data_IF_529704616436
#
_entry.id   IF_529704616436
#
_cell.length_a   1.000
_cell.length_b   1.000
_cell.length_c   1.000
_cell.angle_alpha   90.00
_cell.angle_beta   90.00
_cell.angle_gamma   90.00
#
_symmetry.space_group_name_H-M   'P 1'
#
loop_
_entity.id
_entity.type
_entity.pdbx_description
1 polymer ?
#
# COMPACT_ATOMS: atom_id res chain seq x y z
N UNK A 1 14.74 -19.42 3.03
CA UNK A 1 15.50 -18.36 3.59
C UNK A 1 14.74 -19.15 5.19
N UNK A 2 15.14 -18.52 6.05
CA UNK A 2 14.87 -18.87 7.20
C UNK A 2 13.23 -18.40 7.72
N UNK A 3 13.70 -16.79 7.08
CA UNK A 3 12.21 -16.14 7.36
C UNK A 3 12.23 -15.04 6.31
N UNK A 4 11.31 -15.04 5.55
CA UNK A 4 10.53 -13.86 4.98
C UNK A 4 9.49 -12.89 5.25
N UNK A 5 9.81 -11.63 5.47
CA UNK A 5 8.57 -10.41 6.09
C UNK A 5 8.32 -10.01 4.92
N UNK A 6 7.02 -9.63 4.84
CA UNK A 6 6.61 -8.79 3.71
C UNK A 6 5.71 -8.23 4.48
N UNK A 7 6.00 -6.50 3.73
CA UNK A 7 4.96 -5.46 3.75
C UNK A 7 4.63 -5.13 2.73
N UNK A 8 3.79 -4.76 2.54
CA UNK A 8 2.63 -4.22 1.13
C UNK A 8 1.24 -3.36 1.57
N UNK A 9 1.28 -2.17 0.57
CA UNK A 9 0.09 -1.87 0.53
C UNK A 9 -1.68 -2.61 0.75
N UNK A 10 -2.64 -2.51 1.52
CA UNK A 10 -3.77 -3.20 1.76
C UNK A 10 -4.46 -2.49 1.01
N UNK A 11 -5.03 -2.24 -0.43
CA UNK A 11 -5.55 -2.10 -1.10
C UNK A 11 -5.79 -2.84 -2.59
N UNK A 12 -7.27 -2.85 -2.65
CA UNK A 12 -7.75 -3.66 -4.30
C UNK A 12 -7.74 -3.35 -5.36
N UNK A 13 -6.48 -2.75 -6.00
CA UNK A 13 -5.70 -1.67 -7.51
C UNK A 13 -5.69 -2.48 -8.29
N UNK A 14 -5.10 -3.77 -8.06
CA UNK A 14 -4.34 -4.25 -9.63
C UNK A 14 -5.46 -5.19 -10.25
N UNK A 15 -6.65 -5.93 -10.26
CA UNK A 15 -7.81 -7.30 -10.68
C UNK A 15 -9.15 -6.41 -11.01
N UNK A 16 -8.96 -5.29 -10.56
CA UNK A 16 -10.40 -4.33 -10.68
C UNK A 16 -10.53 -3.72 -12.05
N UNK A 17 -12.07 -3.23 -12.61
CA UNK A 17 -12.27 -2.51 -13.60
C UNK A 17 -11.66 -1.15 -13.27
N UNK A 18 -11.96 -0.33 -14.05
CA UNK A 18 -11.20 0.86 -14.23
C UNK A 18 -12.03 1.81 -12.98
N UNK A 19 -13.08 2.13 -13.10
CA UNK A 19 -14.21 2.71 -12.20
C UNK A 19 -13.92 2.43 -10.56
N UNK A 20 -13.85 1.15 -10.45
CA UNK A 20 -13.63 0.28 -8.95
C UNK A 20 -12.21 0.99 -8.55
N UNK A 21 -11.06 0.79 -9.26
CA UNK A 21 -9.53 1.16 -9.12
C UNK A 21 -9.67 2.66 -8.63
N UNK A 22 -10.24 3.30 -9.72
CA UNK A 22 -9.90 4.52 -9.20
C UNK A 22 -10.90 4.91 -7.87
N UNK A 23 -11.94 4.71 -7.55
CA UNK A 23 -12.92 4.70 -6.14
C UNK A 23 -11.73 4.19 -5.20
N UNK A 24 -11.35 2.98 -5.24
CA UNK A 24 -10.53 2.42 -4.49
C UNK A 24 -9.15 3.34 -4.11
N UNK A 25 -7.86 3.65 -5.08
CA UNK A 25 -7.19 4.73 -5.19
C UNK A 25 -7.37 5.88 -4.32
N UNK A 26 -8.85 6.79 -5.06
CA UNK A 26 -9.01 7.59 -4.01
C UNK A 26 -9.62 7.82 -2.48
N UNK A 27 -10.01 6.43 -2.18
CA UNK A 27 -10.46 6.12 -0.57
C UNK A 27 -9.03 6.08 0.06
N UNK A 28 -8.24 5.00 -0.52
CA UNK A 28 -6.85 4.64 0.47
C UNK A 28 -5.87 5.60 0.05
N UNK A 29 -5.68 6.74 -0.95
CA UNK A 29 -4.69 7.97 -0.71
C UNK A 29 -5.24 9.03 -0.11
N UNK A 30 -6.73 9.52 0.00
CA UNK A 30 -7.47 10.23 0.62
C UNK A 30 -7.34 10.32 2.50
N UNK A 31 -7.20 8.70 2.40
CA UNK A 31 -6.43 9.12 4.27
C UNK A 31 -5.29 8.67 4.33
N UNK A 32 -4.72 8.30 3.28
CA UNK A 32 -2.98 8.84 3.69
C UNK A 32 -3.09 10.10 3.60
N UNK A 33 -3.91 11.33 3.13
CA UNK A 33 -3.46 12.31 2.82
C UNK A 33 -3.67 13.24 3.98
N UNK A 34 -4.96 12.84 4.54
CA UNK A 34 -5.41 13.02 6.33
C UNK A 34 -4.57 13.22 6.78
N UNK A 35 -3.81 11.52 7.23
CA UNK A 35 -3.09 11.42 8.33
C UNK A 35 -2.07 12.03 8.04
N UNK A 36 -1.04 12.35 6.89
CA UNK A 36 -0.26 13.92 6.59
C UNK A 36 -0.43 15.06 7.70
N UNK A 37 -1.98 15.34 6.68
CA UNK A 37 -2.39 16.58 7.25
C UNK A 37 -2.43 17.23 8.90
N UNK A 38 -2.34 15.78 9.86
CA UNK A 38 -2.69 15.76 11.21
C UNK A 38 -1.14 15.68 11.81
N UNK A 39 0.02 15.33 10.94
CA UNK A 39 0.75 15.48 11.41
C UNK A 39 2.24 16.06 10.88
N UNK A 40 2.23 16.99 10.47
CA UNK A 40 2.78 17.72 9.03
C UNK A 40 2.03 18.84 8.86
N UNK A 41 2.59 19.96 9.01
CA UNK A 41 2.86 21.60 8.40
C UNK A 41 2.37 21.48 7.12
N UNK A 42 1.78 22.28 6.02
CA UNK A 42 1.35 21.93 4.61
C UNK A 42 2.46 22.81 4.01
N UNK A 43 3.51 23.49 4.64
CA UNK A 43 4.49 24.19 4.38
C UNK A 43 5.99 24.03 4.28
N UNK A 44 5.28 22.68 5.05
CA UNK A 44 7.07 21.87 5.31
C UNK A 44 7.43 21.02 4.06
N UNK A 45 9.28 21.53 2.99
CA UNK A 45 8.98 20.44 2.04
C UNK A 45 9.03 19.41 2.16
N UNK A 46 9.43 18.72 3.33
CA UNK A 46 9.07 17.25 3.93
C UNK A 46 7.72 16.41 3.42
N UNK A 47 7.03 17.33 3.59
CA UNK A 47 5.95 16.40 3.34
C UNK A 47 5.50 17.09 1.79
N UNK A 48 5.60 18.15 1.22
CA UNK A 48 5.30 18.76 -0.32
C UNK A 48 6.09 17.21 -0.67
N UNK A 49 7.63 17.00 -0.54
CA UNK A 49 8.16 16.15 -1.42
C UNK A 49 7.48 15.04 -1.20
N UNK A 50 7.55 14.01 -0.41
CA UNK A 50 6.52 12.48 0.14
C UNK A 50 5.08 12.91 -0.77
N UNK A 51 4.08 13.95 -0.82
CA UNK A 51 2.99 14.62 -1.42
C UNK A 51 3.17 13.90 -2.75
N UNK A 52 4.16 14.93 -3.30
CA UNK A 52 4.39 15.00 -4.90
C UNK A 52 5.23 13.86 -5.56
N UNK A 53 6.23 13.45 -4.85
CA UNK A 53 7.41 12.59 -5.23
C UNK A 53 6.87 11.08 -4.92
N UNK A 54 6.48 10.53 -4.01
CA UNK A 54 6.02 9.65 -3.29
C UNK A 54 4.52 8.95 -3.76
N UNK A 55 3.44 9.28 -2.93
CA UNK A 55 1.96 9.31 -3.40
C UNK A 55 1.77 9.71 -4.71
N UNK A 56 1.94 10.71 -5.19
CA UNK A 56 1.28 11.51 -6.76
C UNK A 56 1.59 10.78 -7.52
N UNK A 57 2.51 10.39 -7.60
CA UNK A 57 3.49 9.17 -8.66
C UNK A 57 2.73 7.89 -8.97
N UNK A 58 2.26 7.08 -7.30
CA UNK A 58 1.66 5.94 -7.77
C UNK A 58 0.36 5.70 -7.85
N UNK A 59 -0.38 7.36 -7.34
CA UNK A 59 -1.42 7.52 -8.10
C UNK A 59 -1.77 7.12 -9.60
N UNK A 60 -1.01 8.32 -9.81
CA UNK A 60 -0.56 8.56 -11.66
C UNK A 60 -0.48 7.38 -12.26
N UNK A 61 0.42 6.50 -11.90
CA UNK A 61 0.40 5.09 -12.16
C UNK A 61 -0.97 4.51 -12.21
N UNK A 62 -1.43 3.91 -11.20
CA UNK A 62 -2.68 3.27 -10.78
C UNK A 62 -4.10 3.45 -11.85
N UNK A 63 -4.00 4.88 -11.74
CA UNK A 63 -4.74 5.56 -12.99
C UNK A 63 -5.03 5.74 -13.96
N UNK A 64 -3.49 7.01 -14.75
CA UNK A 64 -3.30 7.12 -15.61
C UNK A 64 -3.00 5.47 -17.29
N UNK A 65 -2.03 4.80 -16.11
CA UNK A 65 -1.10 3.37 -16.91
C UNK A 65 -1.83 2.38 -17.18
N UNK A 66 -2.05 1.70 -17.84
CA UNK A 66 -2.34 0.29 -18.38
C UNK A 66 -1.74 -0.57 -18.81
N UNK A 67 -2.06 -2.33 -18.78
CA UNK A 67 -1.58 -3.16 -19.00
C UNK A 67 0.31 -3.54 -19.02
N UNK A 68 0.84 -3.30 -19.27
CA UNK A 68 2.72 -3.83 -18.84
C UNK A 68 3.03 -2.19 -18.60
N UNK A 69 2.69 -1.05 -18.70
CA UNK A 69 2.71 0.11 -18.34
C UNK A 69 2.50 0.61 -16.70
N UNK A 70 1.03 -0.37 -16.30
CA UNK A 70 0.76 0.17 -15.01
C UNK A 70 1.78 -1.34 -14.19
N UNK A 71 2.95 -1.02 -13.73
CA UNK A 71 3.50 -0.81 -13.16
C UNK A 71 2.94 -1.15 -10.89
N UNK A 72 2.49 0.00 -10.65
CA UNK A 72 1.73 0.05 -9.15
C UNK A 72 0.38 -1.03 -9.18
N UNK A 73 0.44 -2.19 -8.66
CA UNK A 73 -0.63 -2.98 -8.58
C UNK A 73 -0.95 -4.10 -7.24
N UNK A 74 -1.26 -3.06 -6.12
CA UNK A 74 -1.78 -3.48 -4.83
C UNK A 74 -2.38 -4.08 -4.55
N UNK A 75 -2.33 -5.58 -3.89
CA UNK A 75 -3.28 -6.66 -3.62
C UNK A 75 -3.57 -6.80 -2.30
N UNK A 76 -4.69 -7.27 -1.76
CA UNK A 76 -5.08 -7.40 -0.40
C UNK A 76 -4.26 -8.59 0.64
N UNK A 77 -4.42 -8.49 1.33
CA UNK A 77 -3.38 -9.64 2.24
C UNK A 77 -3.53 -10.57 2.00
N UNK A 78 -5.08 -11.02 1.68
CA UNK A 78 -5.73 -12.74 1.13
C UNK A 78 -4.98 -12.72 0.04
N UNK A 79 -5.14 -12.16 -1.07
CA UNK A 79 -4.31 -12.38 -2.39
C UNK A 79 -2.60 -13.17 -1.82
N UNK A 80 -1.75 -11.82 -1.13
CA UNK A 80 -0.75 -12.24 -0.55
C UNK A 80 -0.06 -13.96 -0.14
N UNK A 81 -1.38 -13.95 1.14
CA UNK A 81 -1.14 -15.16 1.70
C UNK A 81 -1.49 -16.46 0.72
N UNK A 82 -2.68 -16.03 0.11
CA UNK A 82 -2.92 -17.46 -1.21
C UNK A 82 -1.30 -17.79 -2.19
N UNK A 83 -0.54 -16.29 -2.50
CA UNK A 83 0.75 -16.57 -3.42
C UNK A 83 1.67 -17.43 -2.60
N UNK A 84 1.64 -16.63 -1.16
CA UNK A 84 2.90 -17.06 -0.75
C UNK A 84 2.56 -18.81 -0.20
N UNK A 85 1.35 -19.08 0.29
CA UNK A 85 0.90 -20.69 0.40
C UNK A 85 1.27 -21.71 -0.66
N UNK A 86 0.79 -20.93 -1.89
CA UNK A 86 1.18 -21.93 -3.16
C UNK A 86 2.90 -22.11 -3.09
N UNK A 87 3.25 -20.77 -2.56
CA UNK A 87 4.85 -21.07 -3.10
C UNK A 87 5.43 -21.85 -1.90
N UNK A 88 4.26 -22.79 -1.34
CA UNK A 88 5.37 -23.81 0.05
C UNK A 88 5.86 -22.76 1.47
N UNK A 89 5.16 -21.51 1.48
CA UNK A 89 5.55 -21.03 2.44
C UNK A 89 4.46 -21.09 3.16
N UNK A 90 4.63 -20.84 4.61
CA UNK A 90 3.61 -20.93 6.30
C UNK A 90 3.82 -19.44 6.62
N UNK A 91 2.59 -19.33 7.41
CA UNK A 91 2.67 -18.08 7.74
C UNK A 91 3.58 -18.15 9.17
N UNK A 92 4.28 -17.61 9.75
CA UNK A 92 4.73 -16.99 11.09
C UNK A 92 3.91 -16.11 11.73
N UNK A 93 3.75 -16.26 13.28
CA UNK A 93 3.02 -15.22 14.01
C UNK A 93 4.24 -14.39 14.55
N UNK A 94 3.79 -12.82 14.29
CA UNK A 94 4.46 -11.64 15.36
C UNK A 94 4.56 -12.13 16.70
N UNK A 95 6.21 -11.86 17.14
CA UNK A 95 5.97 -12.00 18.92
C UNK A 95 5.02 -11.22 19.36
N UNK A 96 4.94 -11.37 20.67
CA UNK A 96 3.88 -10.95 21.44
C UNK A 96 4.52 -9.05 21.89
N UNK A 97 5.73 -8.73 22.05
CA UNK A 97 6.83 -7.96 21.89
C UNK A 97 6.67 -7.05 20.49
N UNK A 98 6.51 -7.65 19.89
CA UNK A 98 6.48 -6.87 18.69
C UNK A 98 4.97 -6.24 18.01
N UNK A 99 3.69 -7.39 18.43
CA UNK A 99 2.71 -6.95 19.06
C UNK A 99 2.15 -5.75 19.42
N UNK A 100 3.38 -5.68 20.87
CA UNK A 100 2.96 -4.31 21.47
C UNK A 100 3.77 -3.09 21.18
N UNK A 101 4.84 -3.32 20.88
CA UNK A 101 5.51 -2.30 19.92
C UNK A 101 4.72 -1.78 18.62
N UNK A 102 4.05 -2.27 17.97
CA UNK A 102 3.08 -1.79 16.94
C UNK A 102 1.78 -1.48 17.29
N UNK A 103 1.58 -1.42 18.60
CA UNK A 103 0.53 -0.92 19.45
C UNK A 103 0.46 0.68 20.04
N UNK A 104 1.88 0.77 20.50
CA UNK A 104 1.79 1.83 21.52
C UNK A 104 2.55 2.99 20.30
#
# INVERSE_FOLDING_TARGET
>A
PKVTTLVEQESNTNTTPFLTRFVETLEYYSAMFESIDVTMQRNRKERINVEQHCLAKDIVNIIACEGRERVERHELFGKWKSRFTMAGFKQYPLSSYINSVIRS
#
